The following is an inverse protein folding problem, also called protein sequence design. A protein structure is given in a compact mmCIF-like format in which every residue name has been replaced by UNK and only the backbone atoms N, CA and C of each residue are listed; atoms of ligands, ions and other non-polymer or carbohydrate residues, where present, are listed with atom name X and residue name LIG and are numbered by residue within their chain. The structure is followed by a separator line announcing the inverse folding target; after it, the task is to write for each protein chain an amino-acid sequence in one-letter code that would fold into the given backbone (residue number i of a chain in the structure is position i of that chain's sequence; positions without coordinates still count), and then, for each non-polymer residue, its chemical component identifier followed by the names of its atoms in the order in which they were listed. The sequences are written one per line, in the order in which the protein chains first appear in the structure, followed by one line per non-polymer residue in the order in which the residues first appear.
data_IF_926003513717
#
_entry.id   IF_926003513717
#
_cell.length_a   1.000
_cell.length_b   1.000
_cell.length_c   1.000
_cell.angle_alpha   90.00
_cell.angle_beta   90.00
_cell.angle_gamma   90.00
#
_symmetry.space_group_name_H-M   'P 1'
#
loop_
_entity.id
_entity.type
_entity.pdbx_description
1 polymer ?
#
# COMPACT_ATOMS: atom_id res chain seq x y z
N UNK A 1 -64.73 36.97 -42.61
CA UNK A 1 -64.78 38.27 -41.50
C UNK A 1 -63.80 37.84 -40.87
N UNK A 2 -62.36 37.83 -40.95
CA UNK A 2 -61.38 39.27 -40.45
C UNK A 2 -61.02 39.62 -38.82
N UNK A 3 -59.88 38.91 -38.63
CA UNK A 3 -58.95 39.89 -37.74
C UNK A 3 -58.52 41.23 -38.15
N UNK A 4 -58.03 42.14 -37.17
CA UNK A 4 -57.14 41.85 -36.17
C UNK A 4 -56.66 42.12 -34.98
N UNK A 5 -55.25 42.22 -34.58
CA UNK A 5 -54.41 43.45 -33.90
C UNK A 5 -55.33 43.33 -32.41
N UNK A 6 -53.95 43.68 -31.57
CA UNK A 6 -52.29 43.95 -31.27
C UNK A 6 -52.17 44.62 -30.06
N UNK A 7 -51.39 43.65 -29.41
CA UNK A 7 -50.63 44.73 -28.36
C UNK A 7 -50.21 44.16 -26.76
N UNK A 8 -48.88 43.93 -27.20
CA UNK A 8 -47.78 43.49 -26.55
C UNK A 8 -47.61 44.07 -24.99
N UNK A 9 -47.79 43.25 -24.15
CA UNK A 9 -47.08 43.53 -22.55
C UNK A 9 -45.68 42.14 -22.28
N UNK A 10 -44.47 42.54 -23.14
CA UNK A 10 -42.89 41.80 -22.76
C UNK A 10 -43.04 41.85 -21.10
N UNK A 11 -43.78 41.68 -20.20
CA UNK A 11 -43.49 40.62 -18.88
C UNK A 11 -41.77 41.25 -18.77
N UNK A 12 -41.38 42.37 -18.39
CA UNK A 12 -39.98 42.72 -18.10
C UNK A 12 -39.57 42.23 -16.68
N UNK A 13 -39.52 40.82 -16.72
CA UNK A 13 -37.91 40.26 -15.75
C UNK A 13 -37.00 40.90 -15.43
N UNK A 14 -37.39 41.82 -14.40
CA UNK A 14 -36.28 41.97 -13.30
C UNK A 14 -34.94 41.11 -13.43
N UNK A 15 -33.99 41.34 -13.89
CA UNK A 15 -33.03 40.71 -13.59
C UNK A 15 -32.53 41.23 -12.29
N UNK A 16 -32.04 40.03 -11.08
CA UNK A 16 -31.75 40.32 -10.23
C UNK A 16 -30.16 40.94 -10.04
N UNK A 17 -29.76 42.09 -10.17
CA UNK A 17 -28.73 42.87 -10.35
C UNK A 17 -27.97 42.50 -8.40
N UNK A 18 -26.97 41.28 -8.93
CA UNK A 18 -25.88 40.85 -7.59
C UNK A 18 -25.24 39.63 -8.00
N UNK A 19 -24.36 39.95 -9.08
CA UNK A 19 -22.99 39.02 -9.76
C UNK A 19 -21.95 39.40 -9.21
N UNK A 20 -21.55 40.27 -8.36
CA UNK A 20 -20.25 41.08 -7.51
C UNK A 20 -19.60 39.95 -6.66
N UNK A 21 -20.93 40.08 -5.57
CA UNK A 21 -20.48 39.29 -4.33
C UNK A 21 -20.76 38.01 -4.06
N UNK A 22 -21.34 37.02 -5.05
CA UNK A 22 -21.08 36.06 -5.39
C UNK A 22 -20.21 34.88 -5.53
N UNK A 23 -19.43 35.94 -6.42
CA UNK A 23 -17.88 35.46 -6.47
C UNK A 23 -17.07 35.17 -5.68
N UNK A 24 -16.74 36.54 -4.78
CA UNK A 24 -16.19 36.56 -3.76
C UNK A 24 -16.20 35.89 -2.93
N UNK A 25 -17.25 35.90 -2.30
CA UNK A 25 -17.89 34.72 -1.26
C UNK A 25 -17.54 33.25 -1.53
N UNK A 26 -18.04 32.88 -2.95
CA UNK A 26 -17.16 31.65 -2.95
C UNK A 26 -15.80 31.36 -3.43
N UNK A 27 -14.96 32.59 -3.68
CA UNK A 27 -13.35 32.28 -4.05
C UNK A 27 -12.99 32.12 -2.23
N UNK A 28 -13.41 33.22 -1.75
CA UNK A 28 -12.86 33.08 -0.13
C UNK A 28 -13.56 31.83 0.36
N UNK A 29 -14.49 31.14 0.63
CA UNK A 29 -14.85 29.98 0.82
C UNK A 29 -14.05 29.10 0.45
N UNK A 30 -13.67 28.86 -0.62
CA UNK A 30 -12.30 28.19 -1.45
C UNK A 30 -11.26 28.16 -1.00
N UNK A 31 -10.83 29.55 -0.89
CA UNK A 31 -9.29 29.83 -0.50
C UNK A 31 -9.15 29.49 1.04
N UNK A 32 -10.62 29.30 2.13
CA UNK A 32 -10.25 28.69 3.29
C UNK A 32 -10.20 27.55 3.52
N UNK A 33 -11.19 27.01 2.62
CA UNK A 33 -10.83 25.33 2.86
C UNK A 33 -10.03 25.05 2.09
N UNK A 34 -9.20 25.50 1.32
CA UNK A 34 -7.48 24.78 0.90
C UNK A 34 -6.52 24.92 2.35
N UNK A 35 -6.80 26.31 2.40
CA UNK A 35 -5.77 26.45 3.88
C UNK A 35 -6.31 25.12 4.68
N UNK A 36 -7.67 25.03 4.95
CA UNK A 36 -8.12 23.74 6.22
C UNK A 36 -7.16 22.30 5.73
N UNK A 37 -7.48 22.15 4.57
CA UNK A 37 -7.06 20.91 3.80
C UNK A 37 -5.11 20.59 3.73
N UNK A 38 -4.57 22.24 3.35
CA UNK A 38 -3.38 22.03 3.84
C UNK A 38 -2.96 21.50 5.45
N UNK A 39 -3.52 22.84 6.12
CA UNK A 39 -3.20 22.03 7.92
C UNK A 39 -3.19 20.65 8.43
N UNK A 40 -4.48 20.15 7.77
CA UNK A 40 -5.29 18.33 7.68
C UNK A 40 -4.53 17.90 7.09
N UNK A 41 -3.44 18.24 6.13
CA UNK A 41 -2.29 17.02 5.53
C UNK A 41 -1.17 17.32 6.33
N UNK A 42 -0.70 18.48 6.95
CA UNK A 42 0.17 18.24 7.68
C UNK A 42 0.27 17.30 8.59
N UNK A 43 -1.41 17.59 9.54
CA UNK A 43 -1.23 16.89 10.79
C UNK A 43 -1.55 15.07 10.00
N UNK A 44 -2.04 15.02 9.01
CA UNK A 44 -1.67 13.81 8.76
C UNK A 44 -0.55 12.83 8.62
N UNK A 45 0.31 14.60 8.37
CA UNK A 45 2.20 13.93 7.94
C UNK A 45 2.68 13.70 9.28
N UNK A 46 2.10 14.78 10.19
CA UNK A 46 2.81 14.72 11.41
C UNK A 46 2.13 13.09 12.26
N UNK A 47 0.80 12.50 12.39
CA UNK A 47 0.83 11.25 12.57
C UNK A 47 1.16 10.58 12.22
N UNK A 48 1.95 10.93 11.34
CA UNK A 48 2.17 9.18 10.27
C UNK A 48 3.65 9.42 11.05
N UNK A 49 4.69 10.54 11.53
CA UNK A 49 6.03 10.42 11.38
C UNK A 49 6.12 10.00 13.13
N UNK A 50 5.22 10.58 13.82
CA UNK A 50 5.49 10.21 15.73
C UNK A 50 5.45 8.81 16.02
N UNK A 51 4.73 8.04 15.29
CA UNK A 51 4.03 6.85 15.91
C UNK A 51 4.99 5.99 14.97
N UNK A 52 5.77 6.46 13.80
CA UNK A 52 6.80 5.28 13.19
C UNK A 52 7.84 5.28 13.37
N UNK A 53 8.31 6.70 14.50
CA UNK A 53 9.67 6.72 15.01
C UNK A 53 9.48 5.89 16.30
N UNK A 54 8.52 6.19 16.70
CA UNK A 54 8.19 5.18 18.45
C UNK A 54 8.01 3.38 18.16
N UNK A 55 7.53 3.27 17.06
CA UNK A 55 7.55 1.80 16.16
C UNK A 55 9.13 1.24 16.13
N UNK A 56 9.73 2.14 15.31
CA UNK A 56 10.96 1.90 14.58
C UNK A 56 12.03 1.28 16.14
N UNK A 57 11.95 2.59 16.97
CA UNK A 57 12.67 2.30 18.09
C UNK A 57 12.48 1.47 18.82
N UNK A 58 11.53 0.85 19.04
CA UNK A 58 10.80 -0.02 19.95
C UNK A 58 11.12 -1.64 19.46
N UNK A 59 11.19 -1.63 17.77
CA UNK A 59 11.40 -2.51 17.01
C UNK A 59 12.77 -2.68 17.01
N UNK A 60 13.45 -2.27 17.02
CA UNK A 60 15.42 -2.25 16.95
C UNK A 60 15.98 -2.79 18.26
N UNK A 61 14.88 -2.42 19.39
CA UNK A 61 15.45 -2.90 20.91
C UNK A 61 15.18 -4.47 20.96
N UNK A 62 13.87 -4.78 20.45
CA UNK A 62 13.07 -5.71 20.69
C UNK A 62 12.92 -6.74 19.46
N UNK A 63 13.79 -6.97 18.69
CA UNK A 63 13.16 -7.62 17.30
C UNK A 63 13.12 -8.98 17.69
N UNK A 64 13.96 -9.25 18.47
CA UNK A 64 14.53 -11.02 18.71
C UNK A 64 13.11 -11.64 19.35
N UNK A 65 12.14 -11.17 20.48
CA UNK A 65 11.42 -11.10 21.24
C UNK A 65 10.66 -10.71 20.21
N UNK A 66 9.96 -10.05 19.81
CA UNK A 66 8.96 -9.42 18.50
C UNK A 66 8.83 -10.67 17.69
N UNK A 67 9.67 -11.31 16.59
CA UNK A 67 10.02 -12.14 16.11
C UNK A 67 9.62 -13.77 16.63
N UNK A 68 10.28 -13.77 18.45
CA UNK A 68 9.71 -15.00 18.73
C UNK A 68 8.23 -15.01 19.27
N UNK A 69 7.91 -14.02 19.46
CA UNK A 69 6.58 -13.75 19.84
C UNK A 69 5.04 -14.80 18.49
N UNK A 70 5.84 -13.59 17.30
CA UNK A 70 5.10 -14.23 16.55
C UNK A 70 5.60 -15.41 15.77
N UNK A 71 6.52 -16.20 15.86
CA UNK A 71 6.56 -17.42 15.91
C UNK A 71 5.93 -18.52 16.51
N UNK A 72 5.43 -17.97 18.00
CA UNK A 72 4.28 -18.64 18.85
C UNK A 72 3.15 -18.31 18.38
N UNK A 73 2.73 -17.37 17.94
CA UNK A 73 1.44 -17.22 17.52
C UNK A 73 1.10 -17.55 16.12
N UNK A 74 2.10 -17.71 14.99
CA UNK A 74 1.69 -18.08 13.25
C UNK A 74 2.92 -19.28 13.33
N UNK A 75 2.67 -20.32 13.65
CA UNK A 75 3.92 -21.56 13.58
C UNK A 75 3.84 -22.05 12.32
N UNK A 76 3.32 -21.43 11.61
CA UNK A 76 3.46 -21.82 10.00
C UNK A 76 4.60 -20.41 9.29
N UNK A 77 5.06 -20.09 9.98
CA UNK A 77 6.11 -18.93 9.99
C UNK A 77 7.26 -19.18 10.27
N UNK A 78 7.90 -20.56 10.47
CA UNK A 78 8.69 -20.93 11.34
C UNK A 78 9.73 -20.82 9.79
N UNK A 79 10.78 -19.92 9.63
CA UNK A 79 12.19 -20.17 8.32
C UNK A 79 12.54 -21.77 8.51
N UNK A 80 12.79 -22.15 7.23
CA UNK A 80 13.57 -23.46 7.21
C UNK A 80 15.03 -23.01 7.82
N UNK A 81 14.86 -24.40 9.23
CA UNK A 81 16.32 -23.77 9.38
C UNK A 81 17.66 -23.89 8.12
N UNK A 82 18.32 -23.29 8.17
CA UNK A 82 19.49 -22.54 6.93
C UNK A 82 20.16 -23.61 7.43
N UNK A 83 20.27 -23.95 5.64
CA UNK A 83 21.11 -25.32 5.47
C UNK A 83 22.08 -25.31 6.15
N UNK A 84 23.42 -24.21 6.57
CA UNK A 84 24.27 -23.96 7.69
C UNK A 84 24.34 -24.44 8.83
N UNK A 85 22.79 -24.64 9.56
CA UNK A 85 22.64 -24.82 10.59
C UNK A 85 22.46 -27.07 10.55
N UNK A 86 21.49 -27.02 9.48
CA UNK A 86 21.77 -28.58 8.65
C UNK A 86 23.35 -29.31 8.90
N UNK A 87 24.58 -28.79 8.23
CA UNK A 87 25.92 -29.04 7.56
C UNK A 87 26.77 -29.04 8.91
N UNK A 88 26.19 -27.91 9.97
CA UNK A 88 26.77 -27.95 11.73
C UNK A 88 25.92 -28.88 11.99
N UNK A 89 24.97 -29.04 12.45
CA UNK A 89 24.44 -30.13 12.76
C UNK A 89 24.72 -31.97 12.47
N UNK A 90 24.90 -31.47 11.24
CA UNK A 90 25.34 -32.85 10.55
C UNK A 90 26.91 -33.59 10.80
N UNK A 91 27.93 -32.13 11.07
CA UNK A 91 29.39 -32.12 11.25
C UNK A 91 29.08 -32.58 13.25
N UNK A 92 28.15 -32.18 14.08
CA UNK A 92 28.65 -32.35 15.27
C UNK A 92 28.18 -33.93 15.30
N UNK A 93 27.40 -34.15 14.49
CA UNK A 93 26.55 -36.03 14.48
C UNK A 93 27.57 -36.67 14.06
N UNK A 94 28.61 -36.36 13.10
CA UNK A 94 29.68 -37.29 12.42
C UNK A 94 31.04 -36.93 13.17
N UNK A 95 30.83 -35.69 14.28
CA UNK A 95 31.76 -35.76 15.09
C UNK A 95 31.81 -36.61 16.45
N UNK A 96 30.22 -36.87 16.68
CA UNK A 96 29.61 -37.68 17.83
C UNK A 96 29.93 -39.10 17.58
N UNK A 97 30.09 -39.18 16.42
CA UNK A 97 29.98 -40.64 15.52
C UNK A 97 31.37 -41.00 15.42
N UNK A 98 32.23 -40.57 15.27
CA UNK A 98 33.61 -40.40 15.05
C UNK A 98 34.24 -40.51 16.99
N UNK A 99 33.46 -40.34 17.84
CA UNK A 99 34.15 -39.90 18.96
C UNK A 99 33.33 -41.87 20.21
N UNK A 100 32.43 -42.11 19.34
CA UNK A 100 31.68 -43.60 19.71
C UNK A 100 32.48 -44.63 19.34
N UNK A 101 33.62 -44.40 18.76
CA UNK A 101 34.20 -45.65 17.91
C UNK A 101 33.77 -46.49 16.54
N UNK A 102 32.61 -45.90 16.28
CA UNK A 102 31.96 -46.65 14.89
C UNK A 102 32.62 -46.15 13.57
N UNK A 103 33.35 -46.95 13.33
CA UNK A 103 34.40 -46.97 11.86
C UNK A 103 33.19 -46.78 10.98
N UNK A 104 32.89 -45.72 10.32
CA UNK A 104 32.20 -45.77 9.03
C UNK A 104 33.23 -45.49 7.95
N UNK A 105 33.41 -46.82 7.01
CA UNK A 105 33.82 -47.13 6.21
C UNK A 105 33.72 -45.47 4.92
N UNK A 106 35.12 -45.25 4.81
CA UNK A 106 35.44 -44.08 3.75
C UNK A 106 35.55 -45.07 2.35
N UNK A 107 34.84 -44.92 1.88
CA UNK A 107 34.88 -44.98 0.64
C UNK A 107 35.56 -43.84 -0.32
N UNK A 108 36.65 -43.68 -1.05
CA UNK A 108 37.16 -42.37 -1.63
C UNK A 108 36.44 -41.88 -3.22
N UNK A 109 34.89 -41.27 -3.07
CA UNK A 109 34.43 -40.48 -4.25
C UNK A 109 35.11 -39.60 -4.81
N UNK A 110 35.79 -39.70 -5.98
CA UNK A 110 36.24 -38.28 -6.38
C UNK A 110 35.39 -37.47 -6.71
N UNK A 111 35.31 -35.94 -6.56
CA UNK A 111 34.83 -34.75 -6.51
C UNK A 111 34.11 -34.83 -8.20
N UNK A 112 33.18 -35.36 -8.19
CA UNK A 112 32.45 -35.36 -9.72
C UNK A 112 32.45 -33.69 -9.53
N UNK A 113 32.80 -33.08 -10.81
CA UNK A 113 32.63 -31.77 -11.83
C UNK A 113 31.36 -31.44 -11.89
N UNK A 114 30.05 -31.15 -10.73
CA UNK A 114 29.06 -31.03 -11.12
C UNK A 114 28.73 -29.86 -12.09
N UNK A 115 28.04 -30.44 -13.48
CA UNK A 115 27.57 -29.70 -14.13
C UNK A 115 26.90 -28.13 -13.66
N UNK A 116 27.05 -27.07 -14.68
CA UNK A 116 26.90 -25.44 -14.26
C UNK A 116 25.22 -25.73 -14.47
N UNK A 117 24.56 -27.01 -14.48
CA UNK A 117 23.05 -26.83 -14.94
C UNK A 117 22.13 -26.78 -13.82
N UNK A 118 21.81 -27.12 -12.51
CA UNK A 118 21.13 -27.40 -11.65
C UNK A 118 20.47 -26.15 -11.37
N UNK A 119 21.35 -24.99 -11.33
CA UNK A 119 20.68 -23.87 -10.62
C UNK A 119 19.79 -22.68 -11.48
N UNK A 120 19.29 -23.41 -13.11
CA UNK A 120 18.92 -22.45 -13.60
C UNK A 120 17.23 -23.18 -13.99
N UNK A 121 17.00 -24.29 -13.22
CA UNK A 121 16.09 -25.11 -13.55
C UNK A 121 15.53 -24.68 -12.02
N UNK A 122 15.82 -24.63 -10.83
CA UNK A 122 16.03 -24.32 -9.63
C UNK A 122 15.02 -23.11 -9.38
N UNK A 123 15.55 -22.47 -10.15
CA UNK A 123 15.47 -21.06 -10.42
C UNK A 123 13.79 -20.66 -11.12
N UNK A 124 13.59 -21.84 -12.30
CA UNK A 124 12.18 -22.20 -12.67
C UNK A 124 11.32 -22.23 -12.03
N UNK A 125 11.65 -23.31 -11.15
CA UNK A 125 10.34 -23.70 -10.10
C UNK A 125 9.93 -23.11 -8.91
N UNK A 126 11.09 -22.25 -8.45
CA UNK A 126 11.26 -21.06 -7.51
C UNK A 126 10.02 -20.05 -7.91
N UNK A 127 10.33 -19.73 -9.13
CA UNK A 127 9.39 -18.77 -9.62
C UNK A 127 7.78 -19.12 -10.08
N UNK A 128 7.90 -20.26 -10.66
CA UNK A 128 6.57 -20.94 -11.10
C UNK A 128 5.54 -20.44 -9.70
N UNK A 129 6.62 -20.90 -8.62
CA UNK A 129 5.47 -21.29 -7.46
C UNK A 129 5.03 -20.38 -6.92
N UNK A 130 5.83 -19.43 -6.65
CA UNK A 130 5.84 -18.06 -6.50
C UNK A 130 4.86 -17.30 -6.80
N UNK A 131 4.80 -16.61 -8.23
CA UNK A 131 3.48 -16.66 -9.32
C UNK A 131 2.36 -16.40 -8.90
N UNK A 132 1.91 -18.11 -9.11
CA UNK A 132 0.91 -18.86 -9.16
C UNK A 132 0.33 -18.29 -7.49
N UNK A 133 1.20 -17.91 -6.15
CA UNK A 133 1.11 -17.66 -4.58
C UNK A 133 0.49 -16.20 -4.73
N UNK A 134 1.45 -15.51 -5.35
CA UNK A 134 0.92 -14.38 -5.72
C UNK A 134 -0.02 -13.76 -6.32
N UNK A 135 -0.61 -14.45 -7.65
CA UNK A 135 -1.69 -14.34 -8.20
C UNK A 135 -2.92 -14.83 -7.55
N UNK A 136 -3.15 -15.71 -6.49
CA UNK A 136 -4.14 -16.26 -5.76
C UNK A 136 -4.52 -15.26 -4.51
N UNK A 137 -3.14 -14.86 -4.12
CA UNK A 137 -3.32 -13.71 -3.44
C UNK A 137 -3.82 -12.24 -3.69
N UNK A 138 -3.58 -11.78 -5.12
CA UNK A 138 -4.33 -10.81 -6.08
C UNK A 138 -5.64 -11.16 -6.04
N UNK A 139 -6.20 -12.18 -6.34
CA UNK A 139 -7.26 -12.18 -6.54
C UNK A 139 -8.29 -12.42 -5.27
N UNK A 140 -7.56 -13.20 -4.55
CA UNK A 140 -8.10 -13.17 -3.00
C UNK A 140 -8.49 -12.02 -2.43
N UNK A 141 -7.43 -11.22 -2.31
CA UNK A 141 -7.38 -9.90 -1.74
C UNK A 141 -8.31 -8.94 -2.58
N UNK A 142 -8.33 -8.94 -3.90
CA UNK A 142 -9.36 -8.33 -4.34
C UNK A 142 -10.87 -8.74 -4.54
N UNK A 143 -10.89 -10.12 -4.13
CA UNK A 143 -12.26 -10.23 -3.70
C UNK A 143 -12.91 -10.03 -2.18
N UNK A 144 -11.61 -9.87 -1.35
CA UNK A 144 -12.01 -9.55 -0.23
C UNK A 144 -12.12 -7.80 -0.20
N UNK A 145 -11.64 -7.16 -0.80
CA UNK A 145 -11.78 -5.88 -1.03
C UNK A 145 -12.81 -5.58 -1.36
N UNK A 146 -13.86 -6.54 -2.10
CA UNK A 146 -15.02 -6.32 -2.83
C UNK A 146 -15.94 -5.92 -1.37
N UNK A 147 -15.38 -6.84 -0.34
CA UNK A 147 -17.01 -6.89 0.48
C UNK A 147 -17.27 -5.29 1.53
N UNK A 148 -16.30 -4.53 1.23
CA UNK A 148 -16.17 -2.99 1.58
C UNK A 148 -17.75 -2.27 0.95
N UNK A 149 -18.38 -3.12 -0.27
CA UNK A 149 -19.31 -2.54 -0.63
C UNK A 149 -20.40 -3.25 -0.04
N UNK A 150 -21.63 -2.37 0.75
CA UNK A 150 -22.73 -3.51 0.76
C UNK A 150 -23.28 -3.73 -0.06
N UNK A 151 -23.47 -3.26 -1.15
CA UNK A 151 -23.70 -4.10 -2.71
C UNK A 151 -22.83 -5.09 -3.35
N UNK A 152 -21.88 -5.66 -2.51
CA UNK A 152 -21.53 -7.21 -3.25
C UNK A 152 -21.65 -8.05 -2.94
N UNK A 153 -21.93 -8.95 -4.21
CA UNK A 153 -22.89 -10.08 -4.62
C UNK A 153 -22.42 -10.63 -5.81
N UNK A 154 -23.36 -11.04 -6.63
CA UNK A 154 -22.89 -12.23 -7.86
C UNK A 154 -24.18 -10.73 -9.08
N UNK A 155 -23.21 -9.59 -8.83
CA UNK A 155 -23.68 -9.07 -9.86
C UNK A 155 -22.96 -8.27 -11.02
N UNK A 156 -23.27 -7.57 -12.26
CA UNK A 156 -22.10 -6.94 -13.05
C UNK A 156 -21.16 -5.89 -12.17
N UNK A 157 -21.66 -4.74 -11.21
CA UNK A 157 -21.05 -3.71 -10.19
C UNK A 157 -20.00 -4.45 -9.75
N UNK A 158 -20.35 -5.70 -8.63
CA UNK A 158 -19.53 -6.41 -8.13
C UNK A 158 -18.33 -7.14 -8.93
N UNK A 159 -18.35 -7.48 -10.49
CA UNK A 159 -17.75 -7.76 -11.22
C UNK A 159 -16.52 -6.71 -11.08
N UNK A 160 -17.29 -6.05 -12.14
CA UNK A 160 -16.22 -4.33 -12.22
C UNK A 160 -15.42 -4.01 -11.50
N UNK A 161 -16.11 -3.90 -10.04
CA UNK A 161 -15.14 -3.68 -8.77
C UNK A 161 -13.97 -4.30 -8.26
N UNK A 162 -14.21 -5.56 -8.33
CA UNK A 162 -13.38 -6.78 -8.56
C UNK A 162 -12.24 -6.70 -9.37
N UNK A 163 -12.55 -6.42 -10.75
CA UNK A 163 -11.32 -6.68 -11.77
C UNK A 163 -10.97 -5.12 -11.78
N UNK A 164 -11.47 -4.22 -11.03
CA UNK A 164 -10.69 -2.84 -10.88
C UNK A 164 -9.92 -2.83 -9.67
N UNK A 165 -9.74 -3.31 -8.91
CA UNK A 165 -9.40 -3.68 -7.95
C UNK A 165 -7.88 -4.60 -7.97
N UNK A 166 -8.22 -5.81 -8.66
CA UNK A 166 -7.61 -6.75 -9.30
C UNK A 166 -6.19 -6.15 -10.12
N UNK A 167 -7.03 -5.22 -11.20
CA UNK A 167 -5.93 -4.66 -11.77
C UNK A 167 -4.94 -3.06 -10.95
N UNK A 168 -5.30 -2.72 -10.07
CA UNK A 168 -4.85 -1.83 -9.16
C UNK A 168 -3.55 -2.45 -8.65
N UNK A 169 -4.32 -3.69 -7.94
CA UNK A 169 -2.95 -4.61 -6.93
C UNK A 169 -1.82 -4.83 -8.36
N UNK A 170 -2.05 -5.73 -9.05
CA UNK A 170 -0.85 -5.71 -10.16
C UNK A 170 -0.07 -4.53 -10.91
N UNK A 171 -0.76 -3.55 -11.38
CA UNK A 171 -0.75 -2.30 -11.94
C UNK A 171 0.34 -1.65 -10.76
N UNK A 172 -0.02 -1.47 -9.55
CA UNK A 172 0.52 -0.86 -8.39
C UNK A 172 1.80 -1.76 -8.50
N UNK A 173 2.17 -3.24 -8.40
CA UNK A 173 3.50 -3.88 -8.43
C UNK A 173 4.35 -3.82 -9.37
N UNK A 174 3.59 -3.55 -10.70
CA UNK A 174 4.71 -3.21 -11.95
C UNK A 174 5.33 -1.93 -11.97
N UNK A 175 4.56 -0.84 -11.69
CA UNK A 175 5.16 0.43 -11.48
C UNK A 175 5.86 0.55 -10.39
N UNK A 176 5.56 0.14 -8.78
CA UNK A 176 6.14 0.44 -7.75
C UNK A 176 7.70 -0.37 -8.10
N UNK A 177 8.17 -1.56 -9.01
CA UNK A 177 9.07 -2.40 -8.92
C UNK A 177 9.88 -1.69 -10.58
N UNK A 178 9.36 -0.66 -11.42
CA UNK A 178 9.60 -0.57 -12.64
C UNK A 178 11.44 0.60 -12.87
N UNK A 179 10.73 1.34 -11.86
CA UNK A 179 12.66 2.27 -11.79
C UNK A 179 13.48 1.00 -11.17
N UNK A 180 13.23 0.04 -10.27
CA UNK A 180 14.38 -0.63 -9.74
C UNK A 180 14.75 -1.58 -10.99
N UNK A 181 14.05 -2.17 -12.02
CA UNK A 181 14.27 -2.78 -13.22
C UNK A 181 14.77 -2.30 -13.98
N UNK A 182 14.85 -1.19 -14.06
CA UNK A 182 15.35 0.01 -15.50
C UNK A 182 16.57 0.51 -15.27
N UNK A 183 16.73 0.82 -13.74
CA UNK A 183 18.09 1.12 -13.13
C UNK A 183 19.03 -0.07 -13.09
N UNK A 184 18.27 -1.31 -12.88
CA UNK A 184 19.57 -2.40 -12.81
C UNK A 184 19.54 -2.76 -14.58
N UNK A 185 18.80 -2.84 -15.41
CA UNK A 185 19.51 -2.90 -17.09
C UNK A 185 20.14 -1.93 -16.89
N UNK A 186 20.27 -0.55 -16.51
CA UNK A 186 20.94 0.52 -17.04
C UNK A 186 22.53 0.47 -16.56
N UNK A 187 22.75 -0.41 -15.52
CA UNK A 187 24.16 -0.99 -14.86
C UNK A 187 24.48 -2.32 -15.47
N UNK A 188 23.79 -2.79 -16.26
CA UNK A 188 24.36 -4.46 -16.46
C UNK A 188 24.18 -5.40 -15.66
N UNK A 189 22.93 -4.86 -14.36
CA UNK A 189 22.68 -6.27 -13.63
C UNK A 189 21.35 -6.80 -13.85
N UNK A 190 21.64 -8.30 -13.41
CA UNK A 190 20.81 -9.19 -13.68
C UNK A 190 19.15 -8.21 -13.13
N UNK A 191 17.93 -8.21 -13.76
CA UNK A 191 16.88 -7.65 -13.38
C UNK A 191 15.83 -8.88 -13.35
N UNK A 192 16.60 -10.01 -12.79
CA UNK A 192 15.19 -11.26 -12.31
C UNK A 192 14.89 -10.94 -10.72
N UNK A 193 13.59 -11.04 -11.16
CA UNK A 193 12.95 -10.92 -9.59
C UNK A 193 11.56 -11.80 -9.97
N UNK A 194 11.51 -12.20 -8.51
CA UNK A 194 10.23 -13.35 -7.92
C UNK A 194 9.19 -12.51 -7.05
N UNK A 195 8.34 -12.90 -7.55
CA UNK A 195 7.28 -12.22 -6.95
C UNK A 195 7.11 -12.65 -5.64
N UNK A 196 6.69 -12.56 -4.24
CA UNK A 196 6.76 -12.36 -3.63
C UNK A 196 5.24 -12.26 -2.76
N UNK A 197 4.25 -12.71 -2.21
CA UNK A 197 3.39 -13.09 -1.45
C UNK A 197 3.24 -12.78 -0.35
N UNK A 198 2.93 -12.43 0.65
CA UNK A 198 2.86 -12.33 1.76
C UNK A 198 0.96 -12.80 2.54
N UNK A 199 0.69 -14.29 2.60
CA UNK A 199 -0.79 -14.52 2.70
C UNK A 199 -1.13 -14.13 4.32
N UNK A 200 -0.79 -13.80 5.02
CA UNK A 200 -0.53 -13.34 6.30
C UNK A 200 -2.08 -12.11 6.06
N UNK A 201 -0.88 -11.08 4.98
CA UNK A 201 -1.89 -10.08 4.94
C UNK A 201 -3.23 -10.16 5.00
N UNK A 202 -3.55 -10.90 3.99
CA UNK A 202 -5.28 -11.49 3.43
C UNK A 202 -6.08 -11.41 5.05
N UNK A 203 -5.28 -11.80 5.51
CA UNK A 203 -6.03 -12.29 7.41
C UNK A 203 -6.05 -11.03 7.67
N UNK A 204 -5.23 -9.81 7.78
CA UNK A 204 -5.25 -8.33 7.98
C UNK A 204 -6.53 -7.67 6.98
N UNK A 205 -6.12 -7.99 5.59
CA UNK A 205 -7.57 -7.26 4.92
C UNK A 205 -8.97 -7.81 5.56
N UNK A 206 -8.88 -9.31 5.93
CA UNK A 206 -9.92 -9.65 6.28
C UNK A 206 -10.82 -9.10 7.24
N UNK A 207 -9.71 -8.54 8.54
CA UNK A 207 -9.89 -7.84 9.58
C UNK A 207 -10.58 -5.97 9.23
N UNK A 208 -9.61 -5.55 8.38
CA UNK A 208 -9.71 -4.43 7.98
C UNK A 208 -11.07 -4.31 7.27
N UNK A 209 -11.61 -5.19 6.51
CA UNK A 209 -12.95 -5.25 5.94
C UNK A 209 -14.33 -5.47 7.04
N UNK A 210 -14.07 -6.41 7.97
CA UNK A 210 -14.72 -6.68 9.21
C UNK A 210 -15.37 -5.26 10.16
N UNK A 211 -13.91 -4.66 10.38
CA UNK A 211 -13.94 -3.43 11.19
C UNK A 211 -14.50 -2.53 10.09
N UNK A 212 -14.44 -1.75 9.19
CA UNK A 212 -14.77 -1.05 8.47
C UNK A 212 -16.42 -0.96 8.26
N UNK A 213 -16.73 -2.39 7.57
CA UNK A 213 -18.03 -2.88 8.23
C UNK A 213 -18.99 -2.62 8.87
N UNK A 214 -18.09 -2.79 10.62
CA UNK A 214 -18.91 -2.52 11.86
C UNK A 214 -18.81 -1.45 11.98
N UNK A 215 -18.12 -0.35 11.73
CA UNK A 215 -18.05 1.05 11.70
C UNK A 215 -18.71 1.69 10.75
N UNK A 216 -19.18 1.23 9.60
CA UNK A 216 -19.85 1.60 8.69
C UNK A 216 -19.21 2.92 8.12
N UNK A 217 -17.88 2.46 8.32
CA UNK A 217 -16.62 3.26 7.37
C UNK A 217 -16.63 3.54 5.73
N UNK A 218 -17.38 4.12 5.24
CA UNK A 218 -17.37 4.78 3.93
C UNK A 218 -16.54 5.70 3.11
N UNK A 219 -15.56 5.63 2.08
CA UNK A 219 -15.21 4.01 1.57
C UNK A 219 -14.55 3.16 2.69
N UNK A 220 -14.56 2.28 2.41
CA UNK A 220 -14.13 0.60 3.32
C UNK A 220 -12.67 1.14 3.81
N UNK A 221 -11.86 0.80 4.88
CA UNK A 221 -10.50 0.48 4.73
C UNK A 221 -9.89 -0.72 4.49
N UNK A 222 -9.36 -1.05 3.32
CA UNK A 222 -8.67 -2.23 3.19
C UNK A 222 -6.88 -2.42 3.23
N UNK A 223 -6.43 -2.93 4.13
CA UNK A 223 -4.71 -3.08 4.25
C UNK A 223 -4.61 -4.45 3.90
N UNK A 224 -2.95 -5.26 3.69
CA UNK A 224 -2.91 -5.95 4.16
C UNK A 224 -2.66 -6.62 2.85
N UNK A 225 -2.33 -6.33 1.55
CA UNK A 225 -2.20 -6.98 -0.07
C UNK A 225 -0.94 -6.72 0.10
N UNK A 226 -0.23 -7.54 0.65
CA UNK A 226 1.54 -6.95 0.49
C UNK A 226 1.88 -8.06 -0.25
N UNK A 227 2.24 -7.67 -1.47
CA UNK A 227 2.98 -8.36 -2.89
C UNK A 227 4.17 -7.51 -3.82
N UNK A 228 5.35 -7.86 -3.67
CA UNK A 228 6.23 -6.86 -4.67
C UNK A 228 7.14 -8.23 -5.14
N UNK A 229 8.21 -7.36 -6.06
CA UNK A 229 9.30 -8.19 -6.51
C UNK A 229 10.63 -8.14 -5.78
N UNK A 230 11.01 -9.02 -5.25
CA UNK A 230 11.97 -9.32 -5.01
C UNK A 230 13.24 -9.80 -5.88
N UNK A 231 14.33 -8.82 -5.69
CA UNK A 231 15.04 -8.96 -6.80
C UNK A 231 16.26 -9.63 -6.44
N UNK A 232 16.74 -10.95 -7.21
CA UNK A 232 17.89 -11.33 -6.86
C UNK A 232 19.22 -10.46 -6.90
N UNK A 233 19.40 -9.31 -7.38
CA UNK A 233 20.46 -8.33 -6.61
C UNK A 233 20.22 -7.19 -6.04
N UNK A 234 20.94 -7.03 -5.10
CA UNK A 234 20.90 -5.76 -3.88
C UNK A 234 21.16 -4.86 -4.87
N UNK A 235 20.62 -3.15 -4.78
CA UNK A 235 21.43 -2.22 -5.21
C UNK A 235 21.93 -1.09 -4.04
N UNK A 236 23.11 -0.80 -4.28
CA UNK A 236 23.63 0.21 -3.60
C UNK A 236 22.13 1.32 -2.69
N UNK A 237 22.67 1.08 -1.26
CA UNK A 237 21.53 2.24 -0.93
C UNK A 237 20.71 3.76 -1.11
N UNK A 238 22.48 4.25 -1.84
CA UNK A 238 21.95 5.23 -2.77
C UNK A 238 21.04 4.98 -3.84
N UNK A 239 21.11 4.09 -5.03
CA UNK A 239 20.83 3.71 -5.88
C UNK A 239 19.31 3.23 -5.35
N UNK A 240 18.60 2.09 -4.41
CA UNK A 240 17.85 2.24 -3.59
C UNK A 240 16.83 2.95 -3.71
N UNK A 241 17.04 4.12 -2.93
CA UNK A 241 16.44 5.22 -2.45
C UNK A 241 16.38 6.01 -4.03
N UNK A 242 16.88 6.27 -4.98
CA UNK A 242 16.51 6.87 -5.85
C UNK A 242 15.68 5.82 -6.63
N UNK A 243 15.84 4.71 -6.64
CA UNK A 243 14.49 3.62 -7.44
C UNK A 243 13.49 3.74 -6.66
N UNK A 244 13.32 4.18 -5.65
CA UNK A 244 12.20 4.12 -4.76
C UNK A 244 11.80 5.24 -4.39
N UNK A 245 12.36 6.46 -4.56
CA UNK A 245 11.72 7.73 -4.42
C UNK A 245 11.12 7.82 -6.36
N UNK A 246 11.68 7.25 -7.63
CA UNK A 246 11.11 7.42 -8.83
C UNK A 246 10.04 6.28 -9.03
N UNK A 247 9.77 5.39 -7.94
CA UNK A 247 9.07 4.55 -8.19
C UNK A 247 7.61 5.13 -7.84
N UNK A 248 7.60 5.90 -6.33
CA UNK A 248 6.38 6.30 -5.67
C UNK A 248 6.43 7.88 -6.57
N UNK A 249 7.33 8.76 -7.75
CA UNK A 249 6.82 9.74 -8.09
C UNK A 249 5.89 8.73 -9.70
N UNK A 250 6.48 8.20 -10.26
CA UNK A 250 6.08 7.00 -11.14
C UNK A 250 3.93 6.81 -10.43
N UNK A 251 4.01 6.35 -9.52
CA UNK A 251 3.12 5.63 -8.80
C UNK A 251 1.97 7.11 -8.79
N UNK A 252 2.25 8.27 -8.59
CA UNK A 252 1.89 8.73 -7.97
C UNK A 252 1.29 9.91 -9.03
N UNK A 253 1.84 9.92 -9.88
CA UNK A 253 2.10 10.19 -11.70
C UNK A 253 0.72 9.21 -12.58
N UNK A 254 0.79 7.85 -12.19
CA UNK A 254 -0.28 7.54 -12.53
C UNK A 254 -1.34 7.45 -12.07
N UNK A 255 -1.54 7.45 -10.66
CA UNK A 255 -2.65 7.72 -9.87
C UNK A 255 -3.72 8.81 -10.51
N UNK A 256 -2.63 10.10 -10.58
CA UNK A 256 -3.34 11.39 -11.28
C UNK A 256 -3.72 11.12 -12.67
N UNK A 257 -2.80 10.57 -13.56
CA UNK A 257 -3.13 10.69 -14.67
C UNK A 257 -4.98 9.47 -14.71
N UNK A 258 -4.83 8.44 -13.88
CA UNK A 258 -6.07 7.86 -13.74
C UNK A 258 -7.29 8.60 -13.26
N UNK A 259 -6.88 9.33 -12.50
CA UNK A 259 -7.78 10.06 -12.21
C UNK A 259 -8.42 11.43 -12.96
N UNK A 260 -7.37 11.76 -13.63
CA UNK A 260 -8.04 12.42 -14.86
C UNK A 260 -8.65 11.67 -16.00
N UNK A 261 -8.38 10.78 -16.53
CA UNK A 261 -9.58 9.92 -17.08
C UNK A 261 -10.68 9.18 -16.57
N UNK A 262 -10.38 9.20 -15.43
CA UNK A 262 -12.11 8.96 -14.99
C UNK A 262 -13.08 10.05 -14.82
N UNK A 263 -12.71 11.12 -15.06
CA UNK A 263 -13.49 12.59 -15.43
C UNK A 263 -14.57 12.19 -16.69
N UNK A 264 -13.75 11.73 -17.92
CA UNK A 264 -14.80 11.54 -18.87
C UNK A 264 -15.35 9.85 -19.25
N UNK A 265 -14.63 8.91 -18.29
CA UNK A 265 -15.03 7.69 -18.38
C UNK A 265 -16.55 7.94 -17.69
N UNK A 266 -16.45 8.35 -16.59
CA UNK A 266 -18.22 8.77 -15.58
C UNK A 266 -18.58 8.80 -16.47
N UNK A 267 -18.59 10.39 -16.97
CA UNK A 267 -19.59 10.99 -18.47
C UNK A 267 -20.12 9.79 -19.09
N UNK A 268 -19.02 9.40 -19.51
CA UNK A 268 -19.48 7.82 -20.61
C UNK A 268 -19.87 7.00 -19.99
N UNK A 269 -19.52 6.11 -18.81
CA UNK A 269 -20.66 5.13 -18.23
C UNK A 269 -22.06 5.64 -17.49
N UNK A 270 -22.41 7.15 -17.22
CA UNK A 270 -23.95 7.39 -16.97
C UNK A 270 -24.93 7.22 -17.86
N UNK A 271 -24.22 6.75 -19.03
CA UNK A 271 -25.45 6.81 -20.24
C UNK A 271 -26.02 5.51 -20.12
N UNK A 272 -27.75 5.36 -21.16
CA UNK A 272 -28.26 4.65 -20.42
C UNK A 272 -27.93 3.28 -20.99
N UNK A 273 -26.78 2.67 -21.81
CA UNK A 273 -25.86 1.74 -22.71
C UNK A 273 -24.55 1.80 -22.83
N UNK A 274 -23.62 1.93 -21.51
CA UNK A 274 -22.82 2.27 -21.06
C UNK A 274 -22.25 0.85 -21.96
N UNK A 275 -21.37 0.55 -22.80
CA UNK A 275 -20.42 -0.65 -23.29
C UNK A 275 -19.54 -0.97 -22.16
N UNK A 276 -19.89 -2.28 -22.26
CA UNK A 276 -18.94 -3.19 -21.06
C UNK A 276 -17.45 -2.46 -21.17
N UNK A 277 -16.83 -2.07 -21.80
CA UNK A 277 -15.45 -1.80 -21.77
C UNK A 277 -15.10 -0.17 -20.88
N UNK A 278 -15.96 0.90 -21.07
CA UNK A 278 -16.56 1.75 -20.65
C UNK A 278 -16.33 1.71 -19.09
N UNK A 279 -17.55 0.99 -18.54
CA UNK A 279 -17.65 0.42 -17.08
C UNK A 279 -16.39 -0.08 -16.60
N UNK A 280 -15.53 -1.31 -17.36
CA UNK A 280 -14.64 -1.55 -16.55
C UNK A 280 -13.58 -0.30 -16.81
N UNK A 281 -13.38 0.20 -17.54
CA UNK A 281 -12.24 1.20 -17.80
C UNK A 281 -12.11 2.43 -16.69
N UNK A 282 -13.89 2.69 -16.62
CA UNK A 282 -14.03 3.12 -15.11
C UNK A 282 -13.68 3.01 -13.94
N UNK A 283 -14.06 1.90 -13.18
CA UNK A 283 -13.98 1.19 -12.31
C UNK A 283 -12.29 0.86 -11.74
N UNK A 284 -11.75 0.43 -12.72
CA UNK A 284 -10.23 0.81 -13.07
C UNK A 284 -9.45 1.71 -13.19
N UNK A 285 -10.21 2.96 -13.13
CA UNK A 285 -9.19 4.21 -13.16
C UNK A 285 -9.97 5.00 -11.68
N UNK A 286 -11.12 4.38 -11.42
CA UNK A 286 -11.12 4.71 -9.67
C UNK A 286 -10.14 4.16 -8.80
N UNK A 287 -10.02 2.60 -9.40
CA UNK A 287 -9.25 1.48 -8.10
C UNK A 287 -8.04 2.37 -8.34
N UNK A 288 -7.19 2.68 -9.09
CA UNK A 288 -5.96 2.88 -9.41
C UNK A 288 -6.17 4.22 -9.03
N UNK A 289 -6.63 5.50 -9.07
CA UNK A 289 -6.46 6.87 -8.25
C UNK A 289 -6.48 6.57 -6.42
N UNK A 290 -7.65 5.80 -5.85
CA UNK A 290 -7.49 5.88 -4.89
C UNK A 290 -6.81 4.97 -4.18
N UNK A 291 -6.79 3.28 -4.51
CA UNK A 291 -5.42 2.36 -4.17
C UNK A 291 -3.57 3.10 -4.46
N UNK A 292 -3.98 3.99 -5.60
CA UNK A 292 -2.45 4.57 -5.73
C UNK A 292 -2.15 5.56 -5.04
N UNK A 293 -3.22 6.98 -4.55
CA UNK A 293 -2.92 7.50 -3.58
C UNK A 293 -2.72 6.79 -1.84
N UNK A 294 -3.48 5.57 -1.71
CA UNK A 294 -3.85 5.47 0.02
C UNK A 294 -2.57 4.97 0.26
N UNK A 295 -2.14 3.52 -1.30
CA UNK A 295 -1.12 2.73 -1.52
C UNK A 295 0.44 3.84 -1.33
N UNK A 296 0.22 4.75 -2.00
CA UNK A 296 1.52 5.67 -1.19
C UNK A 296 1.82 6.54 -0.53
N UNK A 297 0.61 6.43 -0.08
CA UNK A 297 0.59 7.88 1.37
C UNK A 297 1.22 6.38 2.67
N UNK A 298 0.88 5.20 2.48
CA UNK A 298 0.74 4.45 3.91
C UNK A 298 2.58 3.85 3.13
N UNK A 299 2.84 3.72 2.17
CA UNK A 299 3.97 3.48 1.61
C UNK A 299 5.27 4.36 1.89
N UNK A 300 4.49 5.43 1.98
CA UNK A 300 5.30 6.71 2.62
C UNK A 300 5.65 6.43 4.01
N UNK A 301 5.09 6.01 4.92
CA UNK A 301 5.15 6.10 6.72
C UNK A 301 6.82 5.95 6.67
N UNK A 302 7.47 6.23 7.42
CA UNK A 302 8.47 6.13 7.58
C UNK A 302 8.89 5.02 8.41
N UNK A 303 8.41 3.69 8.20
CA UNK A 303 8.52 2.59 9.09
C UNK A 303 9.69 1.74 8.18
N UNK A 304 10.62 0.87 8.90
CA UNK A 304 11.88 0.26 8.63
C UNK A 304 11.35 -0.81 7.30
N UNK A 305 9.95 -1.35 7.66
CA UNK A 305 9.59 -2.33 6.63
C UNK A 305 8.99 -1.80 5.05
N UNK A 306 8.67 -0.64 5.32
CA UNK A 306 8.15 0.42 4.31
C UNK A 306 8.89 1.09 3.27
N UNK A 307 8.70 1.39 2.58
CA UNK A 307 9.91 2.25 0.95
C UNK A 307 10.15 3.76 1.60
N UNK A 308 8.93 4.32 2.24
CA UNK A 308 9.03 5.27 2.91
C UNK A 308 10.40 5.60 3.90
N UNK A 309 10.58 4.86 4.38
CA UNK A 309 11.88 5.03 5.35
C UNK A 309 13.03 4.80 4.16
N UNK A 310 13.12 4.11 3.37
CA UNK A 310 14.45 4.30 2.40
C UNK A 310 14.81 5.53 1.73
N UNK A 311 13.00 6.09 1.43
CA UNK A 311 13.81 7.93 1.08
C UNK A 311 13.58 8.48 2.28
N UNK A 312 13.21 8.37 3.44
CA UNK A 312 13.15 9.49 4.81
C UNK A 312 14.96 9.27 5.13
N UNK A 313 15.67 7.93 5.18
CA UNK A 313 17.02 7.79 5.48
C UNK A 313 18.27 8.69 4.71
N UNK A 314 17.21 8.46 3.42
CA UNK A 314 18.45 9.31 2.08
C UNK A 314 18.01 11.07 2.15
N UNK A 315 17.29 11.47 2.05
CA UNK A 315 16.66 13.13 1.77
C UNK A 315 15.56 12.69 2.87
N UNK A 316 15.47 13.20 3.90
CA UNK A 316 14.06 14.44 4.49
C UNK A 316 13.43 15.22 3.83
N UNK A 317 13.96 16.11 3.12
CA UNK A 317 13.21 17.10 2.26
C UNK A 317 12.61 16.41 1.10
N UNK A 318 13.07 15.73 0.37
CA UNK A 318 12.68 15.08 -0.52
C UNK A 318 11.29 14.00 -0.04
N UNK A 319 11.47 12.94 1.13
CA UNK A 319 10.69 12.36 1.80
C UNK A 319 9.17 13.69 2.25
N UNK A 320 9.64 14.48 2.81
CA UNK A 320 8.65 15.71 3.22
C UNK A 320 7.11 16.35 1.86
N UNK A 321 8.13 16.34 1.20
CA UNK A 321 7.70 17.33 -0.25
C UNK A 321 7.00 15.79 -0.83
N UNK A 322 7.09 14.82 -1.17
CA UNK A 322 6.10 13.87 -1.42
C UNK A 322 4.98 13.27 -0.18
N UNK A 323 5.42 13.21 0.72
CA UNK A 323 4.59 13.17 1.82
C UNK A 323 3.06 14.03 2.23
N UNK A 324 4.14 15.79 1.74
CA UNK A 324 2.61 16.25 1.93
C UNK A 324 1.87 16.71 0.40
N UNK A 325 2.54 16.66 -0.63
CA UNK A 325 1.81 16.40 -2.06
C UNK A 325 0.76 15.43 -1.70
N UNK A 326 0.80 14.24 -1.16
CA UNK A 326 0.00 12.89 -1.51
C UNK A 326 -1.05 12.93 -0.13
N UNK A 327 -0.41 13.13 0.81
CA UNK A 327 -1.52 13.66 2.47
C UNK A 327 -2.50 14.74 1.74
N UNK A 328 -2.34 15.89 1.43
CA UNK A 328 -2.89 16.82 0.59
C UNK A 328 -3.88 16.20 -1.01
N UNK A 329 -3.33 15.46 -1.62
CA UNK A 329 -3.98 15.09 -2.74
C UNK A 329 -5.34 14.19 -1.52
N UNK A 330 -5.01 13.58 -0.63
CA UNK A 330 -5.60 12.03 -0.07
C UNK A 330 -6.93 12.93 0.83
N UNK A 331 -5.92 14.33 1.57
CA UNK A 331 -7.55 15.17 1.95
C UNK A 331 -8.28 15.62 1.31
N UNK A 332 -7.98 16.55 0.01
CA UNK A 332 -8.69 17.05 -1.05
C UNK A 332 -9.53 16.61 -1.39
N UNK A 333 -9.22 14.91 -2.28
CA UNK A 333 -9.68 14.48 -3.46
C UNK A 333 -10.33 13.21 -2.69
N UNK A 334 -9.82 12.94 -1.24
CA UNK A 334 -10.62 10.96 -1.14
C UNK A 334 -11.61 11.87 0.57
N UNK A 335 -11.13 12.68 1.23
CA UNK A 335 -11.60 12.72 2.75
C UNK A 335 -12.52 13.88 2.48
N UNK A 336 -12.42 15.08 1.65
CA UNK A 336 -13.51 16.18 1.60
C UNK A 336 -13.32 16.82 -0.21
N UNK A 337 -13.99 15.25 -0.62
CA UNK A 337 -14.31 15.39 -2.10
C UNK A 337 -15.24 16.63 -2.41
N UNK A 338 -14.86 18.10 -2.93
CA UNK A 338 -15.79 19.35 -3.31
C UNK A 338 -16.87 18.76 -4.24
N UNK A 339 -16.50 17.72 -5.05
CA UNK A 339 -17.27 17.54 -6.33
C UNK A 339 -18.17 15.86 -5.82
N UNK A 340 -18.36 15.34 -5.38
CA UNK A 340 -18.62 13.85 -5.20
C UNK A 340 -18.15 13.00 -5.88
N UNK A 341 -16.72 13.23 -5.89
CA UNK A 341 -16.29 11.91 -6.81
C UNK A 341 -16.04 10.31 -5.90
N UNK A 342 -16.81 10.37 -4.96
CA UNK A 342 -17.03 8.89 -3.90
C UNK A 342 -18.21 9.66 -3.36
N UNK A 343 -19.16 10.15 -3.82
CA UNK A 343 -20.34 10.28 -3.23
C UNK A 343 -20.34 11.27 -2.31
N UNK A 344 -21.38 12.08 -1.30
CA UNK A 344 -21.63 12.31 -0.27
C UNK A 344 -20.67 12.06 1.15
N UNK A 345 -19.39 11.90 0.89
CA UNK A 345 -18.52 11.92 2.13
C UNK A 345 -18.89 12.64 3.21
N UNK A 346 -19.26 12.31 4.65
CA UNK A 346 -19.59 13.03 5.27
C UNK A 346 -18.66 13.77 6.38
N UNK A 347 -18.94 14.78 6.82
CA UNK A 347 -17.83 15.13 7.93
C UNK A 347 -17.38 13.93 8.60
N UNK A 348 -18.15 13.44 8.79
CA UNK A 348 -17.71 11.74 10.08
C UNK A 348 -16.70 11.07 9.21
N UNK A 349 -16.60 10.86 8.17
CA UNK A 349 -15.44 10.02 7.44
C UNK A 349 -13.71 10.70 7.71
N UNK A 350 -14.04 12.12 7.67
CA UNK A 350 -12.65 12.76 8.34
C UNK A 350 -12.24 12.25 9.63
N UNK A 351 -13.26 12.39 10.73
CA UNK A 351 -12.97 12.51 11.79
C UNK A 351 -12.39 11.08 12.38
N UNK A 352 -13.44 10.37 11.98
CA UNK A 352 -13.10 8.70 12.00
C UNK A 352 -11.62 8.54 11.10
N UNK A 353 -10.63 8.81 10.12
CA UNK A 353 -10.01 8.90 9.64
C UNK A 353 -8.61 9.30 10.20
N UNK A 354 -8.90 10.52 11.28
CA UNK A 354 -8.05 10.99 12.16
C UNK A 354 -8.27 10.46 13.47
N UNK A 355 -9.10 10.01 14.06
CA UNK A 355 -9.30 9.04 15.13
C UNK A 355 -8.70 7.48 14.98
N UNK A 356 -8.26 7.15 13.83
CA UNK A 356 -7.59 6.12 13.50
C UNK A 356 -5.97 6.36 13.30
N UNK A 357 -5.80 6.85 12.79
CA UNK A 357 -4.70 7.74 12.73
C UNK A 357 -4.22 7.89 14.62
N UNK A 358 -4.55 8.72 15.12
CA UNK A 358 -4.62 8.64 16.71
C UNK A 358 -4.50 7.29 17.27
N UNK A 359 -5.81 6.70 17.28
CA UNK A 359 -5.36 5.52 17.45
C UNK A 359 -3.87 4.42 17.60
N UNK A 360 -3.86 4.27 15.94
CA UNK A 360 -2.52 3.99 15.92
C UNK A 360 -1.45 4.36 16.64
N UNK A 361 -1.37 5.90 17.01
CA UNK A 361 -0.35 6.30 17.36
C UNK A 361 -0.47 5.94 19.03
N UNK A 362 -1.69 6.34 19.62
CA UNK A 362 -2.03 5.80 20.88
C UNK A 362 -1.63 4.70 21.13
N UNK A 363 -1.82 3.24 19.90
CA UNK A 363 -1.29 1.83 20.29
C UNK A 363 0.17 1.75 19.94
N UNK A 364 0.54 2.53 19.08
CA UNK A 364 2.37 2.72 19.08
C UNK A 364 3.04 2.48 20.09
N UNK A 365 2.72 3.83 21.13
CA UNK A 365 3.02 4.77 22.51
C UNK A 365 2.50 3.56 23.82
N UNK A 366 1.39 2.49 23.58
CA UNK A 366 1.47 1.44 24.42
C UNK A 366 2.19 0.65 24.38
N UNK A 367 2.44 0.28 23.08
CA UNK A 367 3.00 -0.81 22.22
C UNK A 367 4.81 -0.57 23.01
N UNK A 368 5.43 0.29 22.40
CA UNK A 368 6.44 1.44 23.11
C UNK A 368 6.63 0.96 24.58
N UNK A 369 5.68 1.70 25.08
CA UNK A 369 5.40 1.78 26.68
C UNK A 369 5.35 0.35 27.80
N UNK A 370 4.55 -0.52 27.17
CA UNK A 370 4.58 -2.19 27.77
C UNK A 370 6.00 -2.59 27.06
N UNK A 371 7.30 -2.73 26.26
CA UNK A 371 8.34 -2.97 26.22
C UNK A 371 9.29 -2.45 27.03
N UNK A 372 9.23 -1.00 26.92
CA UNK A 372 10.29 -0.30 27.78
C UNK A 372 9.87 -0.59 29.46
N UNK A 373 8.56 -1.01 29.84
CA UNK A 373 8.73 -0.78 31.29
C UNK A 373 7.67 -2.23 31.66
N UNK A 374 7.99 -3.22 30.72
CA UNK A 374 7.15 -4.74 30.79
C UNK A 374 8.50 -5.43 31.85
N UNK A 375 8.00 -6.46 32.10
CA UNK A 375 8.59 -7.60 33.02
C UNK A 375 9.82 -8.07 32.45
N UNK A 376 11.00 -7.81 31.33
CA UNK A 376 11.97 -7.99 31.12
C UNK A 376 12.91 -7.30 30.84
N UNK A 377 12.66 -6.08 31.23
CA UNK A 377 13.93 -4.81 31.34
C UNK A 377 14.57 -5.29 32.54
N UNK A 378 15.72 -5.98 31.94
CA UNK A 378 16.69 -5.85 32.66
C UNK A 378 17.60 -4.49 33.09
N UNK A 379 17.25 -4.78 34.64
CA UNK A 379 18.00 -3.38 35.31
C UNK A 379 19.41 -3.10 34.69
N UNK A 380 20.01 -1.85 33.73
CA UNK A 380 21.03 -0.95 33.46
C UNK A 380 22.29 -1.74 34.47
N UNK A 381 22.69 -2.77 34.49
CA UNK A 381 24.11 -2.81 35.38
C UNK A 381 25.08 -1.67 35.13
N UNK A 382 25.32 -0.31 36.41
CA UNK A 382 25.86 0.34 35.73
C UNK A 382 27.26 0.28 35.85
N UNK A 383 28.14 -0.93 35.50
CA UNK A 383 29.54 -1.41 35.89
C UNK A 383 29.63 -1.79 33.98
N UNK A 384 29.67 -1.42 33.47
CA UNK A 384 30.59 -2.50 32.33
C UNK A 384 31.47 -0.73 31.73
#
# INVERSE_FOLDING_TARGET
MAAPGSGGRRARRRLPASGVGATASRSVYRGGRQLVNGILAVVAVLLLVFPAELFNSTYDKHHDKVEALLARLLPWRRKPRPAADLVLAERDTVAAAMESGQEVAAEPAEPAVVPDQPVLAASAGFASSGNAKYAACAVAGAVIGGFLDPGFGFSWASFTLVAGVLVTIVVGTVIGSMPGVLLRRRLGLPATAVLEAVPTGLVVAVVCVVVSRLVGFQPGYLYGLVGGLAFVVALTKLQQARAVFAGTLVALGVALAAWLAYVPLTSAATQPDPGFAVTISQAVAAALFVGGIEGTLIGLTPLKLLPGYTIWSWSRPAWFGLAIVTAFLFVTVLLRPENGYLGSSSTASVWVTYGLFAGFGMLSAAFWWWFEHGPGSEPDDPRA
#
